data_IF_040449217631
#
_entry.id   IF_040449217631
#
_cell.length_a   1.000
_cell.length_b   1.000
_cell.length_c   1.000
_cell.angle_alpha   90.00
_cell.angle_beta   90.00
_cell.angle_gamma   90.00
#
_symmetry.space_group_name_H-M   'P 1'
#
loop_
_entity.id
_entity.type
_entity.pdbx_description
1 polymer ?
#
# COMPACT_ATOMS: atom_id res chain seq x y z
N UNK A 1 -8.34 -5.81 11.10
CA UNK A 1 -7.13 -6.40 10.18
C UNK A 1 -7.04 -6.39 8.97
N UNK A 2 -6.28 -5.81 8.13
CA UNK A 2 -6.68 -5.97 6.58
C UNK A 2 -5.21 -6.02 6.22
N UNK A 3 -5.27 -6.52 5.09
CA UNK A 3 -3.59 -6.73 4.28
C UNK A 3 -3.07 -5.92 3.21
N UNK A 4 -1.86 -5.67 2.93
CA UNK A 4 -1.31 -4.77 2.62
C UNK A 4 -0.92 -5.79 0.90
N UNK A 5 -1.32 -5.48 0.06
CA UNK A 5 -0.57 -5.97 -1.30
C UNK A 5 0.17 -5.36 -2.47
N UNK A 6 0.56 -6.22 -2.37
CA UNK A 6 1.91 -5.54 -3.82
C UNK A 6 1.35 -6.25 -5.49
N UNK A 7 1.28 -4.64 -6.15
CA UNK A 7 0.91 -5.43 -7.51
C UNK A 7 2.40 -5.11 -8.31
N UNK A 8 2.65 -6.30 -9.39
CA UNK A 8 3.87 -5.88 -9.84
C UNK A 8 3.79 -5.25 -11.03
N UNK A 9 4.67 -5.51 -12.14
CA UNK A 9 4.62 -4.86 -13.14
C UNK A 9 3.46 -5.61 -14.22
N UNK A 10 3.53 -7.18 -13.73
CA UNK A 10 2.26 -7.52 -14.73
C UNK A 10 0.99 -7.52 -14.12
N UNK A 11 0.46 -6.98 -13.08
CA UNK A 11 -0.41 -6.59 -12.78
C UNK A 11 -0.94 -7.99 -11.40
N UNK A 12 0.28 -8.70 -11.15
CA UNK A 12 -0.68 -9.76 -10.09
C UNK A 12 -0.10 -8.91 -8.86
N UNK A 13 -0.76 -8.96 -7.96
CA UNK A 13 -0.92 -9.06 -6.71
C UNK A 13 -0.95 -10.19 -5.98
N UNK A 14 -0.08 -10.01 -4.51
CA UNK A 14 0.28 -10.64 -3.49
C UNK A 14 -0.15 -9.77 -2.63
N UNK A 15 -0.44 -10.87 -1.15
CA UNK A 15 -0.19 -9.96 0.61
C UNK A 15 0.89 -9.91 0.56
N UNK A 16 1.84 -8.85 1.50
CA UNK A 16 2.72 -8.78 1.79
C UNK A 16 2.99 -8.89 3.13
N UNK A 17 1.83 -8.49 3.60
CA UNK A 17 2.06 -7.82 5.11
C UNK A 17 0.06 -8.03 5.46
N UNK A 18 0.29 -8.16 6.62
CA UNK A 18 -1.17 -7.30 7.35
C UNK A 18 -1.07 -6.61 8.27
N UNK A 19 -1.85 -5.46 8.38
CA UNK A 19 -1.44 -3.78 9.23
C UNK A 19 -3.08 -3.75 9.49
N UNK A 20 -2.59 -3.27 11.12
CA UNK A 20 -3.66 -2.83 11.69
C UNK A 20 -4.01 -1.40 11.33
N UNK A 21 -3.16 -0.21 11.14
CA UNK A 21 -3.42 1.03 11.19
C UNK A 21 -2.51 1.49 9.82
N UNK A 22 -2.80 3.04 9.41
CA UNK A 22 -2.03 3.19 8.05
C UNK A 22 -0.76 3.25 8.60
N UNK A 23 -0.37 3.51 9.48
CA UNK A 23 1.24 3.64 9.83
C UNK A 23 2.12 2.38 9.51
N UNK A 24 1.50 1.14 9.72
CA UNK A 24 1.78 -0.08 9.45
C UNK A 24 1.73 -0.03 7.68
N UNK A 25 0.86 0.55 7.26
CA UNK A 25 0.72 0.34 5.78
C UNK A 25 2.22 1.19 5.49
N UNK A 26 2.36 2.74 5.69
CA UNK A 26 3.25 3.44 5.25
C UNK A 26 4.63 2.31 5.80
N UNK A 27 4.56 1.81 7.08
CA UNK A 27 6.19 1.66 7.16
C UNK A 27 6.61 0.23 6.65
N UNK A 28 5.44 -1.07 5.66
CA UNK A 28 5.72 -1.95 5.38
C UNK A 28 5.98 -1.66 3.81
N UNK A 29 5.41 -0.64 3.25
CA UNK A 29 5.78 0.00 1.91
C UNK A 29 7.03 0.56 2.19
N UNK A 30 7.30 1.13 2.80
CA UNK A 30 8.92 1.76 2.93
C UNK A 30 9.82 0.99 3.35
N UNK A 31 9.49 -0.53 3.74
CA UNK A 31 10.47 -1.42 4.39
C UNK A 31 10.47 -2.19 2.67
N UNK A 32 10.12 -2.30 2.29
CA UNK A 32 9.62 -3.08 1.02
C UNK A 32 10.24 -2.73 -0.51
N UNK A 33 10.40 -0.71 -0.09
CA UNK A 33 10.94 -0.48 -0.95
C UNK A 33 12.56 -0.08 -0.90
N UNK A 34 13.31 -0.10 0.18
CA UNK A 34 14.21 -0.28 0.70
C UNK A 34 14.82 -1.94 0.37
N UNK A 35 13.90 -2.47 0.43
CA UNK A 35 15.05 -3.92 0.23
C UNK A 35 14.93 -4.12 -1.14
N UNK A 36 14.12 -2.89 -2.16
CA UNK A 36 14.62 -3.06 -3.58
C UNK A 36 15.10 -2.06 -4.08
N UNK A 37 15.72 -1.33 -3.27
CA UNK A 37 16.91 -0.60 -3.56
C UNK A 37 16.30 0.59 -4.36
N UNK A 38 14.98 0.50 -4.23
CA UNK A 38 14.29 2.27 -4.11
C UNK A 38 14.93 3.36 -3.92
N UNK A 39 15.57 4.41 -4.68
CA UNK A 39 16.51 5.51 -4.18
C UNK A 39 15.75 6.81 -3.01
N UNK A 40 14.83 7.07 -4.18
CA UNK A 40 14.02 7.97 -3.57
C UNK A 40 12.78 8.32 -4.28
N UNK A 41 11.24 8.28 -3.43
CA UNK A 41 10.24 7.53 -3.86
C UNK A 41 9.12 8.65 -3.28
N UNK A 42 7.91 9.32 -3.62
CA UNK A 42 6.52 9.49 -2.42
C UNK A 42 5.67 8.77 -2.85
N UNK A 43 4.69 8.68 -2.00
CA UNK A 43 3.83 8.31 -1.93
C UNK A 43 2.61 9.14 -2.33
N UNK A 44 1.23 8.93 -3.16
CA UNK A 44 0.68 9.33 -3.09
C UNK A 44 -0.60 8.19 -3.04
N UNK A 45 -1.69 8.30 -2.28
CA UNK A 45 -3.27 7.29 -2.60
C UNK A 45 -3.57 8.23 -2.76
N UNK A 46 -4.68 7.03 -3.50
CA UNK A 46 -6.23 7.17 -3.64
C UNK A 46 -7.28 5.95 -3.55
N UNK A 47 -8.14 6.06 -3.28
CA UNK A 47 -9.20 5.28 -2.94
C UNK A 47 -9.84 4.95 -4.21
N UNK A 48 -9.63 3.54 -4.71
CA UNK A 48 -9.98 2.56 -6.21
C UNK A 48 -10.50 1.24 -5.82
N UNK A 49 -11.51 1.18 -6.14
CA UNK A 49 -12.68 -0.32 -6.26
C UNK A 49 -12.76 -0.69 -4.61
N UNK A 50 -13.28 0.23 -3.93
CA UNK A 50 -13.33 -0.52 -2.80
C UNK A 50 -11.64 -0.82 -1.86
N UNK A 51 -10.72 0.15 -2.10
CA UNK A 51 -9.51 -0.20 -1.58
C UNK A 51 -8.78 1.02 -1.69
N UNK A 52 -7.25 1.01 -1.40
CA UNK A 52 -6.79 2.36 -1.23
C UNK A 52 -5.06 1.66 -2.35
N UNK A 53 -5.19 2.80 -3.00
CA UNK A 53 -4.10 2.53 -4.15
C UNK A 53 -3.22 3.36 -3.67
N UNK A 54 -2.02 3.05 -3.47
CA UNK A 54 -0.88 3.84 -3.41
C UNK A 54 0.31 3.58 -4.42
N UNK A 55 0.54 4.97 -4.69
CA UNK A 55 1.42 5.65 -5.86
C UNK A 55 2.95 5.66 -5.51
N UNK A 56 4.09 4.73 -5.60
CA UNK A 56 5.05 5.72 -5.39
C UNK A 56 6.34 5.86 -5.98
N UNK A 57 5.65 6.44 -6.88
CA UNK A 57 6.48 6.83 -8.50
C UNK A 57 6.85 5.61 -9.37
N UNK A 58 6.89 4.14 -9.22
CA UNK A 58 6.63 3.00 -10.01
C UNK A 58 5.64 3.50 -10.97
N UNK A 59 6.30 2.87 -12.58
CA UNK A 59 5.41 3.27 -13.60
C UNK A 59 4.59 2.11 -13.74
N UNK A 60 4.55 1.04 -12.92
CA UNK A 60 3.69 -0.01 -13.09
C UNK A 60 3.44 -0.47 -12.06
N UNK A 61 4.26 -0.25 -10.90
CA UNK A 61 4.05 -1.31 -9.75
C UNK A 61 3.33 -0.41 -8.54
N UNK A 62 2.40 -1.05 -7.57
CA UNK A 62 1.49 -0.19 -6.80
C UNK A 62 1.40 -1.05 -5.67
N UNK A 63 0.48 -0.46 -4.21
CA UNK A 63 0.39 -1.26 -3.68
C UNK A 63 -1.19 -0.86 -3.18
N UNK A 64 -1.44 -1.94 -2.80
CA UNK A 64 -2.95 -1.52 -2.25
C UNK A 64 -3.28 -2.24 -0.80
N UNK A 65 -4.24 -1.45 -0.17
CA UNK A 65 -4.74 -2.17 1.20
C UNK A 65 -6.30 -1.73 1.34
N UNK A 66 -6.78 -3.09 2.01
CA UNK A 66 -8.46 -2.82 2.09
C UNK A 66 -8.76 -2.27 3.42
N UNK A 67 -7.85 -1.71 4.06
CA UNK A 67 -7.93 -0.63 4.97
C UNK A 67 -8.86 0.03 5.23
N UNK A 68 -10.10 0.50 6.06
CA UNK A 68 -10.78 1.41 5.87
C UNK A 68 -10.83 2.37 6.51
N UNK A 69 -10.86 3.47 5.99
CA UNK A 69 -9.56 4.90 6.85
C UNK A 69 -10.62 5.36 7.31
N UNK A 70 -12.19 5.34 7.34
CA UNK A 70 -13.56 5.93 7.88
C UNK A 70 -14.12 5.16 9.07
N UNK A 71 -13.03 4.21 9.39
CA UNK A 71 -13.73 2.96 10.69
C UNK A 71 -13.75 3.66 11.81
N UNK A 72 -13.22 4.48 12.51
CA UNK A 72 -12.46 4.92 13.25
C UNK A 72 -13.63 6.12 13.55
N UNK A 73 -14.36 6.29 13.12
CA UNK A 73 -15.08 7.57 13.01
C UNK A 73 -16.30 7.23 13.24
N UNK A 74 -16.32 6.70 13.57
CA UNK A 74 -17.63 6.43 14.01
C UNK A 74 -17.87 7.34 15.41
N UNK A 75 -17.85 7.55 15.43
CA UNK A 75 -18.11 8.35 16.16
C UNK A 75 -18.44 8.57 16.15
#
# INVERSE_FOLDING_TARGET
MANLWFQNSQGQERVIMTVNNFNDVFTGISNFLDEHNYKSYYIRSWEENGRIKYDVGSWTEFFYTDLKEDEKNDC
#
